data_IF_512382913414
#
_entry.id   IF_512382913414
#
_cell.length_a   1.000
_cell.length_b   1.000
_cell.length_c   1.000
_cell.angle_alpha   90.00
_cell.angle_beta   90.00
_cell.angle_gamma   90.00
#
_symmetry.space_group_name_H-M   'P 1'
#
loop_
_entity.id
_entity.type
_entity.pdbx_description
1 polymer ?
#
# COMPACT_ATOMS: atom_id res chain seq x y z
N UNK A 1 30.70 16.31 14.90
CA UNK A 1 30.52 14.16 15.13
C UNK A 1 30.51 14.32 13.81
N UNK A 2 30.63 12.94 13.19
CA UNK A 2 30.49 12.34 11.82
C UNK A 2 29.38 11.70 11.65
N UNK A 3 29.04 12.58 10.18
CA UNK A 3 27.75 12.75 9.42
C UNK A 3 27.28 11.01 8.94
N UNK A 4 26.18 10.63 9.56
CA UNK A 4 25.77 9.33 9.67
C UNK A 4 24.09 9.38 9.51
N UNK A 5 23.78 7.72 8.46
CA UNK A 5 22.22 7.67 8.20
C UNK A 5 22.25 6.44 8.70
N UNK A 6 20.53 6.88 9.43
CA UNK A 6 20.28 5.41 9.88
C UNK A 6 19.30 5.00 8.87
N UNK A 7 19.49 3.71 8.76
CA UNK A 7 18.54 3.04 7.60
C UNK A 7 17.45 2.06 8.32
N UNK A 8 16.36 2.43 7.95
CA UNK A 8 14.95 2.00 8.87
C UNK A 8 14.86 0.61 8.03
N UNK A 9 14.87 -0.74 8.84
CA UNK A 9 14.41 -1.87 8.53
C UNK A 9 13.17 -2.64 9.22
N UNK A 10 11.91 -2.90 8.83
CA UNK A 10 12.19 -3.15 7.53
C UNK A 10 12.26 -1.95 6.75
N UNK A 11 12.04 -1.81 5.18
CA UNK A 11 11.72 -1.38 4.19
C UNK A 11 11.61 -2.14 3.04
N UNK A 12 11.09 -1.07 2.40
CA UNK A 12 10.84 -1.94 0.72
C UNK A 12 9.99 -2.72 0.65
N UNK A 13 10.44 -3.85 -0.54
CA UNK A 13 8.95 -4.29 -1.09
C UNK A 13 8.33 -5.67 0.46
N UNK A 14 7.33 -5.21 0.65
CA UNK A 14 6.43 -6.22 0.88
C UNK A 14 5.63 -7.69 0.54
N UNK A 15 5.89 -8.45 0.81
CA UNK A 15 4.75 -9.80 0.25
C UNK A 15 4.08 -9.68 -0.59
N UNK A 16 3.29 -8.89 -0.42
CA UNK A 16 2.20 -8.17 -1.31
C UNK A 16 2.09 -7.78 -2.38
N UNK A 17 3.49 -6.87 -2.53
CA UNK A 17 4.31 -5.91 -3.34
C UNK A 17 4.63 -7.09 -4.65
N UNK A 18 5.84 -7.65 -3.48
CA UNK A 18 6.68 -8.75 -4.71
C UNK A 18 5.31 -9.34 -5.18
N UNK A 19 4.50 -10.06 -4.87
CA UNK A 19 3.95 -11.29 -5.27
C UNK A 19 3.18 -10.38 -6.44
N UNK A 20 2.82 -9.27 -6.45
CA UNK A 20 1.92 -8.11 -7.36
C UNK A 20 2.94 -8.00 -8.37
N UNK A 21 4.08 -7.20 -8.46
CA UNK A 21 4.98 -6.90 -9.85
C UNK A 21 5.61 -8.41 -10.21
N UNK A 22 5.75 -9.47 -9.43
CA UNK A 22 6.37 -10.76 -10.24
C UNK A 22 5.25 -11.54 -10.67
N UNK A 23 3.81 -10.99 -10.76
CA UNK A 23 2.83 -11.34 -11.34
C UNK A 23 3.04 -10.98 -12.49
N UNK A 24 2.70 -9.35 -13.02
CA UNK A 24 2.86 -8.96 -14.34
C UNK A 24 4.05 -9.39 -14.77
N UNK A 25 5.48 -9.97 -14.32
CA UNK A 25 6.65 -10.36 -14.89
C UNK A 25 6.35 -11.58 -15.08
N UNK A 26 5.95 -12.40 -15.02
CA UNK A 26 5.52 -13.81 -15.35
C UNK A 26 4.21 -13.74 -16.02
N UNK A 27 3.37 -13.18 -16.35
CA UNK A 27 2.41 -12.77 -17.11
C UNK A 27 3.07 -12.52 -18.33
N UNK A 28 4.12 -10.91 -18.27
CA UNK A 28 4.50 -10.92 -19.78
C UNK A 28 5.84 -12.18 -20.08
N UNK A 29 6.35 -12.69 -19.05
CA UNK A 29 7.12 -14.00 -19.76
C UNK A 29 6.33 -14.78 -20.17
N UNK A 30 5.00 -15.14 -19.85
CA UNK A 30 3.94 -16.49 -20.18
C UNK A 30 3.29 -16.45 -21.33
N UNK A 31 2.77 -15.29 -21.63
CA UNK A 31 1.71 -14.90 -22.73
C UNK A 31 2.35 -13.88 -24.08
N UNK A 32 3.45 -13.18 -23.70
CA UNK A 32 4.25 -11.95 -24.68
C UNK A 32 3.51 -10.93 -24.06
N UNK A 33 4.02 -9.78 -24.68
CA UNK A 33 3.48 -8.02 -24.54
C UNK A 33 2.18 -8.50 -25.79
N UNK A 34 1.44 -7.65 -25.60
CA UNK A 34 1.31 -6.62 -24.54
C UNK A 34 0.66 -7.50 -22.88
N UNK A 35 0.32 -7.06 -22.10
CA UNK A 35 -0.41 -7.66 -20.78
C UNK A 35 -0.44 -6.38 -20.20
N UNK A 36 -2.13 -6.23 -20.25
CA UNK A 36 -3.01 -5.09 -19.39
C UNK A 36 -2.89 -5.16 -18.11
N UNK A 37 -2.70 -4.04 -17.88
CA UNK A 37 -2.74 -3.74 -16.24
C UNK A 37 -3.88 -2.84 -15.96
N UNK A 38 -4.71 -3.26 -14.68
CA UNK A 38 -6.10 -2.34 -14.24
C UNK A 38 -5.72 -1.20 -13.21
N UNK A 39 -5.19 -0.07 -13.48
CA UNK A 39 -4.62 1.45 -12.11
C UNK A 39 -3.69 0.65 -12.15
N UNK A 40 -2.10 1.36 -11.33
CA UNK A 40 -1.09 0.85 -11.44
C UNK A 40 -1.06 -0.52 -10.74
N UNK A 41 0.04 -1.45 -10.64
CA UNK A 41 0.13 -3.11 -10.24
C UNK A 41 0.49 -2.45 -8.88
N UNK A 42 0.96 -1.32 -8.49
CA UNK A 42 1.37 -0.95 -7.21
C UNK A 42 1.86 0.70 -7.29
N UNK A 43 1.60 1.53 -6.37
CA UNK A 43 1.80 2.59 -6.64
C UNK A 43 3.31 3.17 -6.29
N UNK A 44 3.88 3.16 -7.23
CA UNK A 44 5.41 3.22 -7.43
C UNK A 44 5.84 3.31 -8.93
N UNK A 45 6.35 4.90 -9.14
CA UNK A 45 6.38 5.18 -10.76
C UNK A 45 7.76 4.27 -11.29
N UNK A 46 8.73 3.85 -10.70
CA UNK A 46 10.18 3.58 -11.13
C UNK A 46 9.72 1.62 -11.57
N UNK A 47 8.31 0.93 -10.59
CA UNK A 47 7.67 -0.36 -10.51
C UNK A 47 6.96 0.08 -12.30
N UNK A 48 6.47 0.65 -12.38
CA UNK A 48 5.20 1.04 -13.57
C UNK A 48 6.08 1.17 -14.64
N UNK A 49 7.09 2.65 -14.94
CA UNK A 49 7.71 2.41 -15.75
C UNK A 49 8.87 1.18 -16.52
N UNK A 50 9.03 0.60 -15.71
CA UNK A 50 10.01 -0.83 -15.51
C UNK A 50 9.11 -2.05 -16.41
N UNK A 51 7.77 -2.03 -16.37
CA UNK A 51 6.89 -2.89 -16.94
C UNK A 51 6.36 -2.45 -18.32
N UNK A 52 6.24 -0.98 -18.17
CA UNK A 52 5.85 -0.78 -19.43
C UNK A 52 7.18 -0.91 -20.15
N UNK A 53 8.33 -0.59 -19.97
CA UNK A 53 9.32 -0.87 -21.00
C UNK A 53 9.32 -1.78 -21.56
N UNK A 54 9.30 -3.08 -20.19
CA UNK A 54 8.82 -4.94 -21.02
C UNK A 54 7.67 -4.77 -21.79
N UNK A 55 6.58 -4.11 -21.81
CA UNK A 55 5.56 -4.31 -22.52
C UNK A 55 3.81 -4.59 -22.10
N UNK A 56 4.24 -4.03 -20.66
CA UNK A 56 2.95 -3.70 -20.07
C UNK A 56 1.98 -2.88 -20.37
N UNK A 57 0.79 -2.36 -20.63
CA UNK A 57 -0.04 -1.69 -20.68
C UNK A 57 -0.70 -1.09 -19.63
N UNK A 58 -0.56 -0.36 -18.98
CA UNK A 58 -1.62 0.80 -18.10
C UNK A 58 -2.56 1.23 -18.00
N UNK A 59 -4.26 0.81 -17.88
CA UNK A 59 -5.42 1.10 -18.13
C UNK A 59 -5.67 1.67 -17.04
N UNK A 60 -7.15 2.65 -17.13
CA UNK A 60 -7.37 2.95 -15.66
C UNK A 60 -8.90 2.04 -15.38
N UNK A 61 -9.56 1.75 -16.25
CA UNK A 61 -10.88 0.72 -16.46
C UNK A 61 -10.37 -0.55 -17.77
N UNK A 62 -11.38 -1.33 -17.25
CA UNK A 62 -11.80 -2.94 -17.82
C UNK A 62 -11.96 -2.96 -19.35
N UNK A 63 -12.73 -1.04 -19.80
CA UNK A 63 -13.05 -1.25 -21.40
C UNK A 63 -12.17 -0.81 -22.03
N UNK A 64 -11.36 -0.53 -21.73
CA UNK A 64 -10.06 0.15 -22.13
C UNK A 64 -9.19 -1.10 -22.99
N UNK A 65 -8.89 -2.32 -22.30
CA UNK A 65 -8.77 -3.31 -22.38
C UNK A 65 -9.34 -4.25 -24.22
N UNK A 66 -8.57 -4.52 -25.26
CA UNK A 66 -9.60 -5.19 -26.04
C UNK A 66 -10.07 -6.56 -25.74
N UNK A 67 -10.84 -6.99 -25.87
CA UNK A 67 -11.75 -8.03 -25.83
C UNK A 67 -10.89 -9.54 -25.95
N UNK A 68 -11.26 -10.08 -25.21
CA UNK A 68 -10.55 -11.66 -25.04
C UNK A 68 -9.08 -11.31 -24.70
N UNK A 69 -8.58 -10.00 -24.17
CA UNK A 69 -6.98 -9.78 -23.47
C UNK A 69 -6.79 -10.39 -22.71
N UNK A 70 -5.73 -10.33 -21.81
CA UNK A 70 -5.35 -10.40 -20.28
C UNK A 70 -5.05 -9.11 -19.87
N UNK A 71 -5.70 -9.00 -18.53
CA UNK A 71 -5.77 -8.13 -17.80
C UNK A 71 -5.48 -8.52 -15.96
N UNK A 72 -4.90 -7.99 -15.48
CA UNK A 72 -3.66 -8.26 -14.32
C UNK A 72 -5.05 -7.19 -13.54
N UNK A 73 -5.32 -7.15 -12.22
CA UNK A 73 -5.89 -6.54 -11.22
C UNK A 73 -4.73 -6.26 -10.00
N UNK A 74 -4.90 -5.09 -9.74
CA UNK A 74 -3.65 -4.42 -8.72
C UNK A 74 -3.37 -5.15 -7.56
N UNK A 75 -2.62 -4.64 -6.79
CA UNK A 75 -2.60 -5.39 -5.63
C UNK A 75 -3.44 -5.06 -4.12
N UNK A 76 -4.20 -3.96 -4.75
CA UNK A 76 -4.88 -2.74 -3.72
C UNK A 76 -6.87 -3.58 -3.88
N UNK A 77 -6.55 -4.45 -5.00
CA UNK A 77 -8.26 -5.15 -4.67
C UNK A 77 -9.09 -4.58 -5.71
N UNK A 78 -9.97 -5.12 -6.33
CA UNK A 78 -11.06 -4.43 -7.29
C UNK A 78 -12.36 -5.22 -6.72
N UNK A 79 -13.88 -4.44 -7.22
CA UNK A 79 -15.24 -4.98 -6.43
C UNK A 79 -15.76 -6.03 -7.53
N UNK A 80 -16.73 -6.29 -7.08
CA UNK A 80 -17.23 -7.31 -7.93
C UNK A 80 -17.58 -6.92 -9.28
N UNK A 81 -18.00 -5.75 -9.17
CA UNK A 81 -18.64 -5.15 -10.59
C UNK A 81 -17.46 -4.97 -11.85
N UNK A 82 -15.96 -4.89 -11.49
CA UNK A 82 -15.07 -4.74 -11.97
C UNK A 82 -14.83 -6.22 -12.57
N UNK A 83 -14.57 -7.06 -11.53
CA UNK A 83 -15.10 -8.22 -12.33
C UNK A 83 -15.89 -8.89 -13.72
N UNK A 84 -16.93 -8.55 -13.32
CA UNK A 84 -18.10 -8.81 -14.26
C UNK A 84 -18.13 -7.74 -15.26
N UNK A 85 -17.90 -6.85 -15.26
CA UNK A 85 -17.48 -6.59 -16.64
C UNK A 85 -16.24 -6.52 -17.25
N UNK A 86 -15.14 -7.84 -16.78
CA UNK A 86 -13.82 -8.35 -17.27
C UNK A 86 -14.77 -9.17 -18.03
N UNK A 87 -15.57 -10.60 -17.33
CA UNK A 87 -16.08 -11.29 -17.94
C UNK A 87 -16.98 -11.12 -18.74
N UNK A 88 -17.77 -10.19 -18.92
CA UNK A 88 -18.61 -9.63 -19.81
C UNK A 88 -17.63 -9.07 -20.99
N UNK A 89 -16.96 -9.01 -21.40
CA UNK A 89 -15.85 -8.64 -21.80
C UNK A 89 -14.85 -9.45 -22.61
N UNK A 90 -14.79 -10.89 -22.26
CA UNK A 90 -14.42 -12.15 -22.04
C UNK A 90 -13.19 -11.97 -21.87
N UNK A 91 -12.49 -11.17 -20.89
CA UNK A 91 -11.02 -10.76 -20.71
C UNK A 91 -10.73 -11.88 -19.71
N UNK A 92 -8.99 -12.24 -20.06
CA UNK A 92 -8.62 -13.32 -19.10
C UNK A 92 -8.24 -12.84 -18.11
N UNK A 93 -8.33 -12.64 -16.82
CA UNK A 93 -8.28 -12.12 -15.67
C UNK A 93 -6.99 -12.81 -14.85
N UNK A 94 -6.02 -12.12 -14.62
CA UNK A 94 -5.15 -12.47 -13.24
C UNK A 94 -5.30 -11.68 -11.83
N UNK A 95 -5.81 -12.00 -10.96
CA UNK A 95 -5.99 -11.08 -9.34
C UNK A 95 -4.46 -11.04 -9.04
N UNK A 96 -3.95 -10.00 -8.63
CA UNK A 96 -2.88 -9.91 -8.01
C UNK A 96 -3.18 -9.38 -6.56
N UNK A 97 -4.61 -9.27 -6.32
CA UNK A 97 -5.12 -8.34 -5.20
C UNK A 97 -4.07 -9.25 -3.85
N UNK A 98 -3.27 -8.57 -2.84
CA UNK A 98 -2.75 -8.61 -1.99
C UNK A 98 -3.87 -9.49 -0.95
N UNK A 99 -3.50 -10.57 -0.53
CA UNK A 99 -4.55 -11.49 0.79
C UNK A 99 -4.86 -11.06 1.76
N UNK A 100 -3.98 -9.99 2.18
CA UNK A 100 -4.43 -9.30 3.43
C UNK A 100 -5.20 -8.07 2.57
N UNK A 101 -5.53 -7.69 1.85
CA UNK A 101 -6.61 -7.02 1.22
C UNK A 101 -7.98 -7.81 1.00
N UNK A 102 -7.55 -8.84 0.13
CA UNK A 102 -8.76 -10.23 0.18
C UNK A 102 -9.55 -10.48 1.55
N UNK A 103 -9.08 -10.18 2.47
CA UNK A 103 -9.17 -10.14 3.93
C UNK A 103 -10.06 -9.62 4.42
N UNK A 104 -9.56 -8.28 4.07
CA UNK A 104 -10.90 -6.86 4.38
C UNK A 104 -12.19 -7.15 3.69
N UNK A 105 -12.00 -7.44 2.05
CA UNK A 105 -12.91 -8.14 1.28
C UNK A 105 -13.94 -9.21 1.89
N UNK A 106 -13.42 -10.16 2.25
CA UNK A 106 -14.21 -11.03 2.73
C UNK A 106 -14.85 -10.51 4.16
N UNK A 107 -14.46 -9.75 4.80
CA UNK A 107 -15.24 -9.34 5.88
C UNK A 107 -16.06 -8.51 5.68
N UNK A 108 -15.91 -7.44 4.75
CA UNK A 108 -16.73 -6.82 4.05
C UNK A 108 -18.03 -7.53 3.49
N UNK A 109 -17.89 -8.62 3.32
CA UNK A 109 -18.98 -9.42 2.29
C UNK A 109 -20.16 -10.19 3.44
N UNK A 110 -18.93 -10.37 5.04
CA UNK A 110 -19.49 -10.85 6.06
C UNK A 110 -20.42 -10.27 6.26
N UNK A 111 -20.19 -9.40 6.88
CA UNK A 111 -20.64 -7.72 7.96
C UNK A 111 -22.06 -7.54 6.90
N UNK A 112 -22.01 -7.32 5.91
CA UNK A 112 -22.98 -7.00 4.49
C UNK A 112 -23.98 -8.33 4.68
N UNK A 113 -23.64 -9.26 4.46
CA UNK A 113 -24.50 -10.72 4.94
C UNK A 113 -25.31 -10.82 6.19
N UNK A 114 -24.45 -10.04 7.24
CA UNK A 114 -25.77 -9.96 8.53
C UNK A 114 -26.26 -9.09 8.77
N UNK A 115 -26.38 -8.57 7.69
CA UNK A 115 -27.12 -6.54 7.72
C UNK A 115 -26.68 -6.05 8.49
N UNK A 116 -25.31 -5.65 8.99
CA UNK A 116 -24.38 -4.58 9.14
C UNK A 116 -23.58 -3.32 8.74
N UNK A 117 -23.86 -2.35 8.93
CA UNK A 117 -23.54 -0.99 7.88
C UNK A 117 -21.96 -0.96 8.95
N UNK A 118 -21.43 -0.43 7.50
CA UNK A 118 -19.91 -0.94 8.05
C UNK A 118 -19.23 0.81 7.51
N UNK A 119 -18.41 1.04 9.12
CA UNK A 119 -17.95 2.11 9.38
C UNK A 119 -16.42 2.07 8.58
N UNK A 120 -15.95 2.65 7.28
CA UNK A 120 -15.32 1.92 6.63
C UNK A 120 -13.80 3.55 7.02
N UNK A 121 -12.79 2.88 7.71
CA UNK A 121 -11.76 3.65 7.93
C UNK A 121 -11.07 3.98 6.79
N UNK A 122 -10.70 4.98 5.95
CA UNK A 122 -10.04 5.01 4.93
C UNK A 122 -10.02 6.64 4.12
N UNK A 123 -9.08 6.81 2.66
CA UNK A 123 -9.11 7.88 2.67
C UNK A 123 -9.48 8.05 0.84
N UNK A 124 -10.68 9.12 0.94
CA UNK A 124 -11.36 9.11 -0.18
C UNK A 124 -10.78 8.92 -1.67
N UNK A 125 -10.87 8.62 -2.58
CA UNK A 125 -10.52 8.47 -3.76
C UNK A 125 -9.15 7.15 -3.85
N UNK A 126 -8.77 6.03 -2.70
CA UNK A 126 -8.33 5.18 -2.68
C UNK A 126 -8.60 3.87 -3.06
N UNK A 127 -7.78 3.31 -4.17
CA UNK A 127 -8.17 1.82 -4.95
C UNK A 127 -9.03 0.20 -3.75
N UNK A 128 -8.01 0.80 -2.55
CA UNK A 128 -8.76 0.07 -1.70
C UNK A 128 -10.19 0.20 -1.42
N UNK A 129 -10.39 1.48 -0.84
CA UNK A 129 -11.41 1.86 -0.68
C UNK A 129 -13.02 1.51 -1.28
N UNK A 130 -12.52 1.67 -2.92
CA UNK A 130 -13.33 1.11 -4.07
C UNK A 130 -13.81 0.05 -4.18
N UNK A 131 -12.50 -0.66 -3.79
CA UNK A 131 -12.44 -1.90 -4.27
C UNK A 131 -13.95 -2.75 -2.80
N UNK A 132 -13.69 -2.28 -1.50
CA UNK A 132 -14.09 -3.01 -0.36
C UNK A 132 -15.60 -2.14 -0.63
N UNK A 133 -16.19 -0.87 -0.82
CA UNK A 133 -17.11 -0.47 -1.02
C UNK A 133 -17.94 -1.23 -1.79
N UNK A 134 -17.25 -1.76 -2.75
CA UNK A 134 -17.78 -2.41 -3.78
C UNK A 134 -18.72 -3.85 -3.49
N UNK A 135 -17.29 -4.52 -2.30
CA UNK A 135 -17.76 -5.98 -1.71
C UNK A 135 -19.54 -5.75 -1.45
N UNK A 136 -19.47 -4.85 -0.58
CA UNK A 136 -20.80 -4.20 0.22
C UNK A 136 -21.52 -3.29 -0.22
N UNK A 137 -22.22 -2.83 -1.50
CA UNK A 137 -23.10 -1.93 -1.80
C UNK A 137 -23.56 -1.46 -0.89
N UNK A 138 -23.89 -0.08 -0.98
CA UNK A 138 -24.99 0.46 -0.15
C UNK A 138 -24.81 -0.07 1.46
N UNK A 139 -23.89 -0.53 1.71
CA UNK A 139 -23.87 -0.79 3.54
C UNK A 139 -22.62 -0.18 4.03
N UNK A 140 -21.80 0.69 3.32
CA UNK A 140 -20.49 1.29 3.49
C UNK A 140 -20.69 2.53 3.23
N UNK A 141 -20.06 3.18 4.99
CA UNK A 141 -19.93 4.65 4.83
C UNK A 141 -18.18 4.72 5.44
N UNK A 142 -17.87 5.88 4.61
CA UNK A 142 -16.58 5.92 4.92
C UNK A 142 -16.21 6.75 6.15
N UNK A 143 -15.54 6.80 6.48
CA UNK A 143 -14.21 7.52 7.22
C UNK A 143 -13.13 8.05 7.37
N UNK A 144 -13.19 9.05 6.62
CA UNK A 144 -11.83 9.73 6.21
C UNK A 144 -11.62 10.77 7.54
N UNK A 145 -10.26 10.55 8.09
CA UNK A 145 -9.83 11.01 9.40
C UNK A 145 -10.39 11.26 10.77
N UNK A 146 -9.88 11.99 11.65
CA UNK A 146 -10.50 12.25 13.00
C UNK A 146 -11.73 12.87 13.00
N UNK A 147 -12.31 13.90 11.85
CA UNK A 147 -13.40 14.58 12.19
C UNK A 147 -14.85 13.55 11.42
N UNK A 148 -14.42 12.90 10.48
CA UNK A 148 -15.22 11.96 10.26
C UNK A 148 -15.90 11.18 11.24
N UNK A 149 -14.64 10.28 11.49
CA UNK A 149 -15.17 9.46 12.83
C UNK A 149 -15.62 9.84 14.07
N UNK A 150 -15.97 11.72 13.93
CA UNK A 150 -16.55 12.37 14.73
C UNK A 150 -17.94 12.84 14.77
N UNK A 151 -18.20 13.15 13.33
CA UNK A 151 -18.97 13.32 12.86
C UNK A 151 -20.01 12.17 12.08
N UNK A 152 -19.29 11.37 11.43
CA UNK A 152 -20.50 10.20 10.76
C UNK A 152 -22.13 9.88 11.54
N UNK A 153 -22.86 9.81 10.63
CA UNK A 153 -23.91 9.50 11.13
C UNK A 153 -24.14 7.46 10.16
N UNK A 154 -24.31 7.14 11.70
CA UNK A 154 -25.05 5.77 10.95
C UNK A 154 -26.10 5.61 10.83
N UNK A 155 -27.29 5.15 9.96
CA UNK A 155 -28.38 4.60 9.83
C UNK A 155 -29.14 4.26 11.07
N UNK A 156 -30.03 5.03 11.40
CA UNK A 156 -30.67 4.68 12.82
C UNK A 156 -30.97 3.31 12.17
N UNK A 157 -31.00 2.78 14.06
CA UNK A 157 -31.30 1.07 13.72
C UNK A 157 -30.83 -0.01 13.39
N UNK A 158 -29.52 0.36 12.60
CA UNK A 158 -28.65 -0.37 11.90
C UNK A 158 -27.45 -1.13 13.12
N UNK A 159 -27.23 -2.07 13.56
CA UNK A 159 -26.05 -2.64 13.56
C UNK A 159 -24.69 -2.27 13.28
N UNK A 160 -23.36 -1.99 13.91
CA UNK A 160 -22.78 -1.71 13.27
C UNK A 160 -21.23 -2.40 13.18
N UNK A 161 -20.50 -2.51 12.24
CA UNK A 161 -18.98 -3.05 12.59
C UNK A 161 -18.00 -1.32 11.52
N UNK A 162 -16.76 -2.13 12.17
CA UNK A 162 -16.17 -1.22 11.43
C UNK A 162 -14.64 -2.04 10.52
N UNK A 163 -14.22 -1.37 9.48
CA UNK A 163 -13.34 -2.14 9.00
C UNK A 163 -12.09 -0.87 8.67
N UNK A 164 -10.69 -0.83 7.87
CA UNK A 164 -10.30 -0.25 7.69
C UNK A 164 -9.02 -0.65 6.40
N UNK A 165 -8.53 0.70 5.64
CA UNK A 165 -7.97 0.51 5.18
C UNK A 165 -6.67 -0.16 5.28
N UNK A 166 -5.92 -0.61 4.62
CA UNK A 166 -4.50 -1.92 5.25
C UNK A 166 -3.31 -0.96 5.25
N UNK A 167 -3.37 0.29 4.81
CA UNK A 167 -2.19 1.32 4.82
C UNK A 167 -2.25 2.45 5.53
N UNK A 168 -3.23 2.89 6.25
CA UNK A 168 -3.29 3.62 7.34
C UNK A 168 -2.29 4.23 8.15
N UNK A 169 -2.06 5.26 8.66
CA UNK A 169 -1.44 5.08 10.19
C UNK A 169 -2.18 4.41 10.98
N UNK A 170 -1.36 4.10 12.27
CA UNK A 170 -1.70 2.91 12.79
C UNK A 170 -2.26 3.97 14.39
N UNK A 171 -1.81 5.08 14.56
CA UNK A 171 -1.81 5.87 15.53
C UNK A 171 -3.07 6.53 15.39
N UNK A 172 -2.99 7.04 13.65
CA UNK A 172 -4.73 7.52 13.66
C UNK A 172 -5.70 6.33 13.34
N UNK A 173 -5.64 5.23 12.87
CA UNK A 173 -6.66 4.23 12.76
C UNK A 173 -6.96 4.15 14.07
N UNK A 174 -5.79 3.59 15.63
CA UNK A 174 -6.54 3.60 16.61
C UNK A 174 -7.39 4.83 16.97
N UNK A 175 -7.50 5.93 16.95
CA UNK A 175 -7.42 6.87 17.36
C UNK A 175 -9.40 7.21 16.60
N UNK A 176 -9.38 6.58 15.62
CA UNK A 176 -10.70 6.60 14.84
C UNK A 176 -11.63 5.55 15.54
N UNK A 177 -10.65 4.77 15.67
CA UNK A 177 -11.45 3.17 16.10
C UNK A 177 -11.87 3.69 17.80
N UNK A 178 -11.19 4.55 18.16
CA UNK A 178 -11.76 4.93 19.95
C UNK A 178 -12.73 5.82 19.98
N UNK A 179 -12.44 6.43 19.34
CA UNK A 179 -13.96 7.25 18.93
C UNK A 179 -14.88 7.03 18.38
N UNK A 180 -14.93 5.69 17.35
CA UNK A 180 -15.79 5.56 16.82
C UNK A 180 -17.38 4.34 18.09
N UNK A 181 -15.48 3.86 18.84
CA UNK A 181 -16.46 2.73 19.73
C UNK A 181 -16.83 3.69 21.22
N UNK A 182 -16.66 4.94 21.48
CA UNK A 182 -17.09 5.90 22.46
C UNK A 182 -18.23 6.56 21.78
N UNK A 183 -19.11 6.77 20.70
CA UNK A 183 -19.96 7.12 20.32
C UNK A 183 -20.71 5.80 19.93
N UNK A 184 -20.61 4.82 19.74
CA UNK A 184 -21.18 3.76 19.39
C UNK A 184 -20.30 2.15 19.88
N UNK A 185 -20.71 2.52 21.62
CA UNK A 185 -20.03 1.16 22.03
C UNK A 185 -20.35 -0.65 21.93
N UNK A 186 -21.55 -0.61 21.05
CA UNK A 186 -21.94 -1.49 20.43
C UNK A 186 -21.34 -1.79 19.12
N UNK A 187 -20.56 -1.73 18.58
CA UNK A 187 -20.04 -1.42 17.25
C UNK A 187 -18.93 -2.74 17.79
N UNK A 188 -19.46 -3.64 16.44
CA UNK A 188 -18.12 -5.21 16.18
C UNK A 188 -17.10 -4.54 15.31
N UNK A 189 -16.15 -5.21 16.19
CA UNK A 189 -15.09 -5.29 15.79
C UNK A 189 -14.62 -6.78 14.28
N UNK A 190 -13.27 -6.03 13.59
CA UNK A 190 -13.06 -7.05 12.71
C UNK A 190 -12.36 -8.02 13.54
N UNK A 191 -12.34 -9.60 13.12
CA UNK A 191 -11.66 -10.87 13.63
C UNK A 191 -9.99 -10.55 14.25
N UNK A 192 -9.82 -9.89 13.43
CA UNK A 192 -7.88 -9.62 13.65
C UNK A 192 -7.58 -7.91 12.81
N UNK A 193 -6.52 -7.19 13.14
CA UNK A 193 -6.40 -5.83 12.54
C UNK A 193 -6.33 -6.04 11.25
N UNK A 194 -6.86 -4.96 10.24
CA UNK A 194 -6.81 -4.74 8.93
C UNK A 194 -5.65 -4.04 8.64
N UNK A 195 -5.25 -3.05 9.41
CA UNK A 195 -3.86 -2.43 8.75
C UNK A 195 -3.21 -3.83 8.57
N UNK A 196 -1.84 -3.43 7.66
CA UNK A 196 -1.26 -4.58 7.25
C UNK A 196 0.20 -4.54 8.25
N UNK A 197 0.68 -5.86 7.99
CA UNK A 197 1.84 -5.88 9.16
C UNK A 197 3.15 -5.28 8.57
N UNK A 198 3.13 -5.09 7.27
CA UNK A 198 4.00 -4.22 6.18
C UNK A 198 3.87 -3.09 7.00
N UNK A 199 2.87 -2.02 6.74
CA UNK A 199 2.77 -0.91 7.31
C UNK A 199 3.39 -0.66 8.70
N UNK A 200 2.45 -1.40 9.84
CA UNK A 200 3.07 -1.21 10.74
C UNK A 200 4.47 -1.65 11.42
N UNK A 201 5.13 -2.50 10.52
CA UNK A 201 6.81 -2.55 10.92
C UNK A 201 7.41 -1.60 10.28
N UNK A 202 7.07 -0.57 9.10
CA UNK A 202 7.41 0.26 8.59
C UNK A 202 7.48 1.12 9.34
N UNK A 203 6.20 1.58 9.97
CA UNK A 203 5.99 2.91 10.98
C UNK A 203 7.10 2.57 11.98
N UNK A 204 6.92 1.71 12.82
CA UNK A 204 7.70 1.23 14.22
C UNK A 204 9.20 1.28 13.63
N UNK A 205 9.45 0.86 12.36
CA UNK A 205 11.25 1.30 11.97
C UNK A 205 11.11 3.12 12.02
N UNK A 206 10.09 3.92 11.53
CA UNK A 206 9.92 5.06 11.65
C UNK A 206 9.85 5.59 12.93
N UNK A 207 9.37 4.93 13.79
CA UNK A 207 9.16 5.86 15.00
C UNK A 207 9.96 5.66 15.99
N UNK A 208 10.95 4.41 15.54
CA UNK A 208 12.44 3.98 16.18
C UNK A 208 13.79 5.34 15.85
N UNK A 209 13.51 5.56 14.30
CA UNK A 209 14.87 6.37 14.08
C UNK A 209 14.54 7.82 14.21
N UNK A 210 13.06 8.07 14.13
CA UNK A 210 12.46 9.57 13.86
C UNK A 210 13.44 10.64 15.29
N UNK A 211 13.30 9.79 16.25
CA UNK A 211 13.85 10.85 17.18
C UNK A 211 15.31 11.16 17.51
N UNK A 212 15.95 10.76 17.02
CA UNK A 212 17.52 10.34 16.55
C UNK A 212 17.82 11.16 14.62
N UNK A 213 17.29 11.66 14.41
CA UNK A 213 17.65 12.17 13.32
C UNK A 213 17.25 13.14 13.32
N UNK A 214 18.59 14.20 12.44
CA UNK A 214 17.86 15.89 12.44
C UNK A 214 16.46 16.31 11.02
N UNK A 215 16.74 15.12 9.83
CA UNK A 215 16.13 14.64 8.56
C UNK A 215 15.58 13.39 8.18
N UNK A 216 14.85 13.11 7.58
CA UNK A 216 14.22 12.02 7.43
C UNK A 216 13.69 11.94 6.09
N UNK A 217 14.34 10.96 5.16
CA UNK A 217 13.78 10.93 3.79
C UNK A 217 13.58 9.75 3.24
N UNK A 218 12.31 9.78 3.09
CA UNK A 218 11.30 8.65 2.65
C UNK A 218 11.37 8.24 1.39
N UNK A 219 11.90 7.10 0.75
CA UNK A 219 11.65 7.37 -1.21
C UNK A 219 10.07 6.27 -0.94
N UNK A 220 9.71 7.17 -2.33
CA UNK A 220 8.13 6.39 -2.73
C UNK A 220 7.52 7.45 -3.59
N UNK A 221 6.30 6.90 -3.91
CA UNK A 221 5.39 8.08 -4.67
C UNK A 221 4.21 8.57 -3.79
N UNK A 222 4.30 9.84 -4.47
CA UNK A 222 2.93 10.57 -3.81
C UNK A 222 1.71 10.21 -3.68
N UNK A 223 1.36 9.26 -4.18
CA UNK A 223 0.37 8.27 -4.77
C UNK A 223 0.33 7.38 -4.30
N UNK A 224 1.38 6.93 -3.20
CA UNK A 224 1.56 5.41 -2.00
C UNK A 224 1.11 6.19 -0.77
N UNK A 225 0.15 5.93 -0.41
CA UNK A 225 -1.07 6.01 1.02
C UNK A 225 0.60 5.70 2.00
N UNK A 226 1.15 3.74 1.72
CA UNK A 226 2.00 3.87 2.61
C UNK A 226 3.38 4.85 2.44
N UNK A 227 3.59 5.32 1.90
CA UNK A 227 4.99 6.33 1.41
C UNK A 227 4.49 7.68 2.44
N UNK A 228 3.59 8.35 2.09
CA UNK A 228 3.14 9.84 2.53
C UNK A 228 2.99 9.76 3.97
N UNK A 229 2.50 8.13 4.29
CA UNK A 229 2.42 7.90 6.31
C UNK A 229 3.63 8.23 6.88
N UNK A 230 4.61 7.02 6.07
CA UNK A 230 5.91 7.50 6.70
C UNK A 230 6.24 8.77 6.78
N UNK A 231 6.40 9.74 5.64
CA UNK A 231 6.43 10.88 6.03
C UNK A 231 6.15 11.58 8.00
N UNK A 232 4.66 11.44 7.16
CA UNK A 232 3.51 12.25 8.31
C UNK A 232 3.84 11.46 9.71
N UNK A 233 4.49 10.33 10.11
CA UNK A 233 4.95 9.76 11.32
C UNK A 233 5.98 9.93 11.34
N UNK A 234 7.01 10.18 10.74
CA UNK A 234 8.49 10.74 11.11
C UNK A 234 8.34 12.10 12.07
N UNK A 235 7.48 13.07 11.08
CA UNK A 235 7.17 14.46 11.77
C UNK A 235 6.65 14.57 13.33
N UNK A 236 5.65 13.52 13.28
CA UNK A 236 4.86 13.16 14.56
C UNK A 236 5.94 12.60 15.54
N UNK A 237 7.20 12.21 15.01
CA UNK A 237 7.89 11.56 16.03
C UNK A 237 9.11 12.24 17.02
N UNK A 238 9.33 13.50 16.02
CA UNK A 238 9.72 14.03 16.71
C UNK A 238 11.09 14.57 15.25
N UNK A 239 11.01 14.30 14.39
CA UNK A 239 11.67 14.55 13.35
C UNK A 239 11.45 16.08 12.94
N UNK A 240 12.87 17.08 12.73
CA UNK A 240 12.32 18.51 12.70
C UNK A 240 12.22 18.63 10.83
N UNK A 241 12.43 17.46 10.06
CA UNK A 241 11.93 17.35 8.55
C UNK A 241 11.74 16.58 8.38
N UNK A 242 10.92 16.04 7.41
CA UNK A 242 11.22 14.79 6.97
C UNK A 242 9.86 15.18 5.23
N UNK A 243 11.18 14.67 4.24
CA UNK A 243 10.82 14.61 3.07
C UNK A 243 10.25 13.48 2.12
N UNK A 244 9.41 13.41 1.18
CA UNK A 244 8.89 11.92 0.53
C UNK A 244 9.81 12.20 -1.22
N UNK A 245 9.94 11.40 -1.88
CA UNK A 245 10.87 11.44 -3.24
C UNK A 245 10.67 10.17 -3.89
N UNK A 246 10.47 10.42 -5.50
CA UNK A 246 10.36 9.34 -6.06
C UNK A 246 11.62 8.24 -6.23
N UNK A 247 12.98 9.72 -6.84
CA UNK A 247 14.41 9.41 -6.87
C UNK A 247 15.38 10.01 -5.93
N UNK A 248 16.58 9.51 -6.06
CA UNK A 248 17.86 10.47 -5.34
C UNK A 248 18.02 12.08 -6.28
N UNK A 249 17.73 11.58 -7.49
CA UNK A 249 17.82 13.38 -7.66
C UNK A 249 16.22 14.31 -7.54
N UNK A 250 16.28 13.90 -7.04
CA UNK A 250 14.98 15.06 -6.06
C UNK A 250 15.53 15.22 -5.27
N UNK A 251 16.23 14.42 -4.52
CA UNK A 251 16.68 15.35 -2.63
C UNK A 251 17.89 16.29 -3.05
N UNK A 252 17.25 17.18 -1.96
CA UNK A 252 17.92 18.60 -2.33
C UNK A 252 18.98 18.76 -1.38
N UNK A 253 20.11 19.57 -1.95
CA UNK A 253 21.58 19.87 -1.00
C UNK A 253 21.21 20.64 0.32
N UNK A 254 20.29 21.44 -0.09
CA UNK A 254 19.93 22.68 0.93
C UNK A 254 19.04 22.09 2.06
N UNK A 255 18.36 20.85 2.22
CA UNK A 255 18.09 19.64 3.51
C UNK A 255 19.33 19.23 4.00
N UNK A 256 20.52 19.38 3.64
CA UNK A 256 21.27 18.77 4.64
C UNK A 256 22.23 20.15 5.41
N UNK A 257 21.78 21.08 5.19
CA UNK A 257 22.66 22.06 5.84
C UNK A 257 22.33 21.93 7.65
N UNK A 258 23.19 22.21 8.01
CA UNK A 258 23.35 21.61 9.68
C UNK A 258 22.79 19.73 9.74
N UNK A 259 22.97 19.44 9.09
CA UNK A 259 21.97 17.94 9.20
C UNK A 259 23.29 17.33 9.78
N UNK A 260 23.63 16.56 10.99
CA UNK A 260 24.29 15.42 11.40
C UNK A 260 23.63 13.86 11.04
N UNK A 261 22.69 13.75 11.12
CA UNK A 261 22.13 12.31 11.08
C UNK A 261 20.75 12.42 10.09
N UNK A 262 20.88 11.81 9.55
CA UNK A 262 19.67 11.30 8.62
C UNK A 262 19.11 10.09 8.78
N UNK A 263 17.78 9.95 8.89
CA UNK A 263 16.90 8.75 9.11
C UNK A 263 16.65 8.50 7.55
N UNK A 264 16.79 7.48 6.93
CA UNK A 264 16.67 6.90 5.23
C UNK A 264 15.40 5.45 5.26
N UNK A 265 14.24 5.32 4.67
CA UNK A 265 13.06 4.21 4.79
C UNK A 265 12.68 4.54 3.04
N UNK A 266 11.62 3.69 3.34
CA UNK A 266 11.07 3.43 2.09
C UNK A 266 9.80 2.55 1.89
N UNK A 267 9.22 3.25 1.61
CA UNK A 267 7.50 2.75 1.08
C UNK A 267 7.41 1.08 0.42
N UNK A 268 6.43 0.37 1.27
CA UNK A 268 5.90 -1.21 0.63
C UNK A 268 6.78 -1.64 -0.80
N UNK A 269 5.88 -0.26 -1.59
CA UNK A 269 5.93 -0.35 -3.21
C UNK A 269 7.48 -0.02 -4.01
N UNK A 270 8.64 0.04 -3.15
CA UNK A 270 9.50 0.89 -3.38
C UNK A 270 10.54 -0.33 -3.76
N UNK A 271 11.20 -0.69 -5.15
CA UNK A 271 12.30 -1.76 -4.85
C UNK A 271 13.52 -0.86 -4.10
N UNK A 272 14.35 -1.99 -3.73
CA UNK A 272 15.97 -1.12 -3.04
C UNK A 272 16.72 -0.75 -3.60
N UNK A 273 16.72 -0.74 -4.98
CA UNK A 273 17.74 0.19 -5.76
C UNK A 273 17.65 1.26 -5.73
N UNK A 274 16.45 2.34 -5.70
CA UNK A 274 16.18 3.43 -5.49
C UNK A 274 16.49 4.22 -3.98
N UNK A 275 16.35 3.07 -3.10
CA UNK A 275 17.07 3.14 -1.63
C UNK A 275 18.74 3.60 -1.80
N UNK A 276 19.40 2.21 -2.34
CA UNK A 276 20.87 2.57 -2.63
C UNK A 276 21.20 3.27 -3.52
N UNK A 277 20.20 4.07 -4.39
CA UNK A 277 21.09 5.37 -5.22
C UNK A 277 20.96 6.16 -4.50
N UNK A 278 19.95 6.45 -3.26
CA UNK A 278 20.18 7.53 -2.02
C UNK A 278 21.43 7.52 -1.43
N UNK A 279 20.85 6.09 -0.79
CA UNK A 279 22.78 6.18 -0.15
C UNK A 279 23.83 6.65 -0.97
N UNK A 280 23.81 6.28 -2.23
CA UNK A 280 24.65 6.50 -2.80
C UNK A 280 25.21 8.09 -2.83
N UNK A 281 24.12 8.91 -3.20
CA UNK A 281 23.75 10.36 -3.59
C UNK A 281 24.26 10.92 -1.83
N UNK A 282 23.85 10.85 -0.90
CA UNK A 282 24.08 11.26 0.72
C UNK A 282 25.58 10.83 1.10
N UNK A 283 26.31 9.23 0.45
CA UNK A 283 27.38 9.05 0.64
C UNK A 283 28.72 9.90 0.22
N UNK A 284 28.30 10.45 -1.49
CA UNK A 284 29.04 11.57 -1.61
C UNK A 284 29.06 13.26 -1.20
N UNK A 285 28.34 13.28 -0.44
CA UNK A 285 27.48 14.40 0.73
C UNK A 285 28.46 14.05 2.20
N UNK A 286 29.22 13.25 2.12
CA UNK A 286 29.66 13.03 3.35
C UNK A 286 29.36 12.14 4.23
N UNK A 287 28.12 11.73 4.26
CA UNK A 287 27.31 10.81 4.70
C UNK A 287 26.81 9.14 4.47
N UNK A 288 28.37 8.54 4.43
CA UNK A 288 29.22 7.12 4.06
C UNK A 288 29.12 6.70 5.30
N UNK A 289 28.67 6.88 6.49
CA UNK A 289 28.44 5.79 7.89
C UNK A 289 26.99 5.63 7.82
N UNK A 290 26.58 4.35 7.60
CA UNK A 290 25.41 3.73 7.56
C UNK A 290 25.10 3.34 8.27
N UNK A 291 24.43 3.12 9.53
CA UNK A 291 23.75 2.36 10.33
C UNK A 291 22.35 1.31 10.15
N UNK A 292 22.36 0.08 9.89
CA UNK A 292 20.49 -0.57 9.99
C UNK A 292 20.11 -0.62 11.45
N UNK A 293 18.96 0.11 11.18
CA UNK A 293 18.16 -0.19 12.73
C UNK A 293 16.92 -1.07 12.60
N UNK A 294 17.15 -1.95 13.08
CA UNK A 294 16.12 -3.28 12.64
C UNK A 294 14.92 -2.92 14.16
N UNK A 295 13.78 -3.01 13.15
CA UNK A 295 12.20 -2.59 14.31
C UNK A 295 12.08 -4.18 14.17
N UNK A 296 11.73 -4.62 13.28
CA UNK A 296 11.12 -5.84 12.83
C UNK A 296 11.62 -6.89 12.07
N UNK A 297 11.72 -8.46 11.76
CA UNK A 297 12.39 -8.98 10.54
C UNK A 297 10.50 -9.40 9.92
N UNK A 298 10.97 -9.77 8.54
CA UNK A 298 9.82 -9.55 7.41
C UNK A 298 10.38 -11.18 7.05
N UNK A 299 9.58 -12.38 7.19
CA UNK A 299 9.46 -13.72 6.36
C UNK A 299 8.39 -14.26 5.35
N UNK A 300 7.70 -13.59 5.40
CA UNK A 300 6.50 -13.75 4.51
C UNK A 300 6.25 -13.99 2.86
N UNK A 301 6.02 -14.96 2.43
CA UNK A 301 6.04 -15.19 0.92
C UNK A 301 4.21 -14.86 0.83
N UNK A 302 3.90 -14.75 -0.18
CA UNK A 302 3.07 -15.29 -0.87
C UNK A 302 2.98 -15.84 -2.25
N UNK A 303 2.37 -17.12 -2.28
CA UNK A 303 2.09 -17.55 -3.82
C UNK A 303 1.27 -16.91 -4.46
N UNK A 304 1.83 -16.92 -6.22
CA UNK A 304 1.39 -16.26 -7.12
C UNK A 304 0.09 -16.67 -7.19
N UNK A 305 -1.09 -15.25 -8.08
CA UNK A 305 -2.62 -16.11 -8.39
C UNK A 305 -2.42 -17.52 -9.01
N UNK A 306 -3.42 -17.89 -8.42
CA UNK A 306 -3.73 -19.72 -8.80
C UNK A 306 -4.11 -19.82 -10.67
N UNK A 307 -4.54 -18.88 -11.17
CA UNK A 307 -4.70 -18.75 -12.71
C UNK A 307 -3.38 -18.64 -13.03
N UNK A 308 -2.75 -17.61 -12.77
CA UNK A 308 -0.87 -17.86 -13.44
C UNK A 308 -0.82 -18.77 -12.95
N UNK A 309 -0.88 -19.66 -11.69
CA UNK A 309 -0.09 -20.67 -11.13
C UNK A 309 -0.65 -22.05 -12.45
N UNK A 310 -1.62 -21.74 -12.38
CA UNK A 310 -2.25 -23.18 -13.48
C UNK A 310 -1.53 -23.07 -14.63
N UNK A 311 -1.57 -21.87 -15.35
CA UNK A 311 -0.88 -21.91 -17.07
C UNK A 311 0.13 -21.93 -16.81
N UNK A 312 1.44 -21.20 -15.66
CA UNK A 312 2.47 -21.89 -15.70
C UNK A 312 2.75 -23.29 -15.36
N UNK A 313 1.87 -24.42 -15.18
CA UNK A 313 2.50 -25.66 -14.76
C UNK A 313 1.86 -26.18 -16.13
N UNK A 314 1.04 -25.35 -16.80
CA UNK A 314 0.67 -26.34 -18.08
C UNK A 314 1.29 -25.92 -19.03
N UNK A 315 2.63 -24.80 -19.20
CA UNK A 315 3.08 -24.63 -20.07
C UNK A 315 4.25 -25.28 -19.96
N UNK A 316 4.64 -25.53 -18.88
CA UNK A 316 5.87 -26.79 -18.17
C UNK A 316 5.88 -28.03 -18.63
N UNK A 317 4.83 -28.18 -19.52
CA UNK A 317 4.68 -30.31 -19.62
C UNK A 317 4.13 -30.01 -21.15
#
# INVERSE_FOLDING_TARGET
MSKRVLLAAPRGYCAGVDRAVVTVEKALELYGAPVYVRKQIVHNKHVVSTLEARGAIFVDQTDEVPEGKIVVFSAHGVSPAVHDEAASRNLKTIDATCPLVTKVHHEAKRFAAEDLEILFIGHEGHEEVEGTTGEAVGKVKLVDGLDAARTVQPTPGKKLAWLSQTTLSVDEALQSVAILKERFPEIQDPPSDDICYATTNRQDAIKTIAPQADLVIVVGSTNSSNSVRLVEVAKEYGTPSAYLIDYAAEAKEEWLDGVETIGVSSGASVPEILVDDLLKWLAERGFGEVETVTAAQESRLFALPPELRKDIKAAAN
#
